data_IF_376792350517
#
_entry.id   IF_376792350517
#
_cell.length_a   1.000
_cell.length_b   1.000
_cell.length_c   1.000
_cell.angle_alpha   90.00
_cell.angle_beta   90.00
_cell.angle_gamma   90.00
#
_symmetry.space_group_name_H-M   'P 1'
#
loop_
_entity.id
_entity.type
_entity.pdbx_description
1 polymer ?
#
# COMPACT_ATOMS: atom_id res chain seq x y z
N UNK A 1 9.35 20.19 -23.42
CA UNK A 1 8.47 21.23 -22.65
C UNK A 1 7.33 20.09 -23.17
N UNK A 2 7.41 19.45 -24.21
CA UNK A 2 6.13 18.75 -24.17
C UNK A 2 5.95 17.29 -23.30
N UNK A 3 6.90 16.72 -22.99
CA UNK A 3 6.59 15.31 -22.44
C UNK A 3 6.00 15.45 -20.98
N UNK A 4 6.60 16.53 -19.92
CA UNK A 4 5.91 16.75 -19.05
C UNK A 4 4.96 17.04 -18.40
N UNK A 5 4.19 17.66 -20.01
CA UNK A 5 2.41 17.65 -20.21
C UNK A 5 1.67 16.53 -20.13
N UNK A 6 2.32 15.37 -20.42
CA UNK A 6 1.48 14.03 -20.52
C UNK A 6 1.63 13.20 -19.55
N UNK A 7 2.67 13.16 -18.51
CA UNK A 7 2.39 12.28 -17.17
C UNK A 7 1.91 12.81 -16.04
N UNK A 8 1.96 14.43 -15.92
CA UNK A 8 1.53 15.17 -15.03
C UNK A 8 -0.46 14.98 -14.72
N UNK A 9 -0.59 14.82 -16.29
CA UNK A 9 -2.45 14.71 -16.63
C UNK A 9 -3.08 14.01 -16.12
N UNK A 10 -2.73 12.72 -16.15
CA UNK A 10 -2.76 11.43 -16.48
C UNK A 10 -3.45 10.29 -15.69
N UNK A 11 -2.50 10.57 -14.43
CA UNK A 11 -3.02 9.23 -13.53
C UNK A 11 -4.00 10.12 -12.64
N UNK A 12 -3.84 11.20 -12.18
CA UNK A 12 -4.73 11.78 -11.37
C UNK A 12 -6.38 11.83 -12.08
N UNK A 13 -6.42 12.26 -12.88
CA UNK A 13 -7.82 12.31 -13.36
C UNK A 13 -8.23 10.91 -13.66
N UNK A 14 -7.19 9.78 -13.91
CA UNK A 14 -8.13 8.23 -14.19
C UNK A 14 -8.63 7.84 -12.49
N UNK A 15 -8.01 8.37 -11.42
CA UNK A 15 -8.03 7.97 -10.27
C UNK A 15 -9.19 8.41 -9.90
N UNK A 16 -8.97 10.15 -9.93
CA UNK A 16 -10.53 11.36 -9.61
C UNK A 16 -11.89 10.52 -10.81
N UNK A 17 -11.53 10.11 -11.78
CA UNK A 17 -12.90 9.63 -12.17
C UNK A 17 -13.24 8.46 -11.54
N UNK A 18 -12.10 7.47 -11.45
CA UNK A 18 -12.60 6.21 -10.78
C UNK A 18 -13.27 6.44 -8.99
N UNK A 19 -13.02 7.53 -8.55
CA UNK A 19 -13.79 7.84 -7.33
C UNK A 19 -14.57 8.66 -7.81
N UNK A 20 -15.15 9.29 -9.10
CA UNK A 20 -16.30 9.91 -9.15
C UNK A 20 -17.65 8.33 -9.31
N UNK A 21 -17.02 7.69 -10.29
CA UNK A 21 -17.63 6.00 -10.66
C UNK A 21 -17.94 5.75 -9.49
N UNK A 22 -16.66 5.27 -8.49
CA UNK A 22 -17.21 4.69 -7.14
C UNK A 22 -18.18 5.45 -6.43
N UNK A 23 -17.86 6.88 -6.07
CA UNK A 23 -18.78 7.71 -5.53
C UNK A 23 -20.55 7.87 -6.24
N UNK A 24 -20.34 7.92 -7.53
CA UNK A 24 -21.62 7.68 -8.48
C UNK A 24 -22.30 6.55 -8.55
N UNK A 25 -21.51 5.54 -8.13
CA UNK A 25 -22.23 3.81 -7.91
C UNK A 25 -22.44 3.67 -6.64
N UNK A 26 -22.16 4.27 -5.39
CA UNK A 26 -22.25 4.69 -4.04
C UNK A 26 -23.52 4.80 -4.11
N UNK A 27 -23.86 6.16 -4.59
CA UNK A 27 -24.97 7.15 -4.70
C UNK A 27 -26.20 6.96 -5.27
N UNK A 28 -25.30 5.89 -6.06
CA UNK A 28 -27.45 5.75 -7.48
C UNK A 28 -27.86 4.22 -6.87
N UNK A 29 -27.40 3.53 -6.22
CA UNK A 29 -28.06 2.27 -5.52
C UNK A 29 -27.94 1.73 -4.04
N UNK A 30 -29.34 1.98 -3.15
CA UNK A 30 -29.33 1.31 -2.35
C UNK A 30 -29.34 0.08 -2.04
N UNK A 31 -29.33 -0.89 -3.02
CA UNK A 31 -28.83 -2.31 -2.70
C UNK A 31 -27.23 -2.24 -2.97
N UNK A 32 -26.45 -1.51 -3.11
CA UNK A 32 -24.89 -2.00 -3.45
C UNK A 32 -24.32 -2.17 -2.10
N UNK A 33 -24.86 -1.58 -0.61
CA UNK A 33 -24.45 -2.45 0.71
C UNK A 33 -24.93 -3.30 0.89
N UNK A 34 -26.13 -3.79 0.59
CA UNK A 34 -26.58 -4.43 1.03
C UNK A 34 -26.09 -5.78 1.49
N UNK A 35 -25.77 -6.84 0.54
CA UNK A 35 -24.99 -7.88 0.46
C UNK A 35 -24.14 -7.78 1.09
N UNK A 36 -22.57 -6.88 1.01
CA UNK A 36 -21.55 -6.99 1.74
C UNK A 36 -22.24 -6.66 2.80
N UNK A 37 -23.02 -5.61 4.15
CA UNK A 37 -23.24 -5.34 5.34
C UNK A 37 -23.82 -6.77 5.95
N UNK A 38 -25.08 -7.35 4.75
CA UNK A 38 -25.71 -8.77 5.20
C UNK A 38 -24.37 -9.91 5.31
N UNK A 39 -23.66 -10.13 4.44
CA UNK A 39 -22.49 -11.16 4.77
C UNK A 39 -21.47 -10.83 5.75
N UNK A 40 -20.70 -9.31 6.01
CA UNK A 40 -20.31 -8.94 7.29
C UNK A 40 -21.42 -9.10 8.69
N UNK A 41 -22.71 -8.91 9.02
CA UNK A 41 -23.06 -9.14 9.67
C UNK A 41 -23.54 -11.25 10.11
N UNK A 42 -23.29 -11.90 8.70
CA UNK A 42 -24.03 -12.83 9.00
C UNK A 42 -22.68 -13.57 9.76
N UNK A 43 -21.23 -13.51 8.89
CA UNK A 43 -20.02 -14.14 9.22
C UNK A 43 -19.49 -13.31 10.63
N UNK A 44 -20.05 -12.15 11.25
CA UNK A 44 -19.09 -11.67 11.94
C UNK A 44 -18.76 -12.56 13.18
N UNK A 45 -20.09 -13.57 13.49
CA UNK A 45 -19.53 -14.26 14.98
C UNK A 45 -18.75 -15.04 15.09
N UNK A 46 -18.59 -15.74 13.95
CA UNK A 46 -17.19 -16.38 13.42
C UNK A 46 -16.18 -15.65 13.16
N UNK A 47 -15.66 -14.59 12.74
CA UNK A 47 -14.48 -13.80 12.72
C UNK A 47 -14.10 -13.15 13.95
N UNK A 48 -14.94 -13.17 14.86
CA UNK A 48 -15.10 -12.71 16.04
C UNK A 48 -14.65 -13.76 16.77
N UNK A 49 -15.03 -15.06 17.25
CA UNK A 49 -14.61 -15.59 17.46
C UNK A 49 -13.42 -16.55 16.98
N UNK A 50 -12.66 -16.34 15.94
CA UNK A 50 -11.38 -16.30 15.55
C UNK A 50 -10.81 -15.68 15.59
N UNK A 51 -10.84 -14.52 15.70
CA UNK A 51 -10.26 -12.99 16.40
C UNK A 51 -9.76 -13.25 18.15
N UNK A 52 -11.01 -13.46 18.76
CA UNK A 52 -10.36 -13.53 20.36
C UNK A 52 -9.56 -14.94 20.11
N UNK A 53 -9.78 -16.00 19.56
CA UNK A 53 -8.86 -17.46 19.61
C UNK A 53 -7.21 -16.79 19.47
N UNK A 54 -7.03 -15.99 18.15
CA UNK A 54 -6.04 -15.76 17.83
C UNK A 54 -5.36 -14.57 18.77
N UNK A 55 -6.04 -13.58 19.79
CA UNK A 55 -5.21 -12.82 20.48
C UNK A 55 -5.07 -14.05 21.95
N UNK A 56 -6.03 -14.86 22.25
CA UNK A 56 -5.78 -15.80 23.58
C UNK A 56 -4.77 -16.46 23.61
N UNK A 57 -4.32 -16.75 22.32
CA UNK A 57 -3.27 -17.68 22.06
C UNK A 57 -1.76 -16.59 21.48
N UNK A 58 -1.88 -15.75 20.88
CA UNK A 58 -0.78 -14.86 20.50
C UNK A 58 -0.20 -13.69 21.69
N UNK A 59 -1.36 -12.70 22.00
CA UNK A 59 -0.99 -12.07 23.01
C UNK A 59 -2.47 -11.28 22.98
N UNK A 60 -2.63 -10.75 24.68
CA UNK A 60 -3.63 -9.65 24.75
C UNK A 60 -3.24 -8.11 25.19
N UNK A 61 -2.15 -7.88 25.01
CA UNK A 61 -1.27 -6.47 24.89
C UNK A 61 -1.62 -5.46 23.36
N UNK A 62 -2.55 -5.13 23.26
CA UNK A 62 -2.71 -3.58 22.44
C UNK A 62 -1.73 -3.39 21.73
N UNK A 63 -0.63 -2.72 22.32
CA UNK A 63 0.37 -2.44 21.70
C UNK A 63 1.33 -3.31 20.81
N UNK A 64 1.81 -4.42 21.72
CA UNK A 64 1.97 -5.36 20.66
C UNK A 64 1.58 -5.60 19.23
N UNK A 65 0.45 -6.02 19.38
CA UNK A 65 -1.07 -6.45 18.35
C UNK A 65 -0.60 -5.42 17.16
N UNK A 66 -0.84 -4.03 17.55
CA UNK A 66 -0.95 -3.32 16.20
C UNK A 66 0.70 -3.42 15.66
N UNK A 67 1.22 -2.88 16.61
CA UNK A 67 3.06 -3.07 16.24
C UNK A 67 3.45 -3.76 15.65
N UNK A 68 3.37 -5.07 16.17
CA UNK A 68 3.95 -6.40 15.37
C UNK A 68 2.90 -6.74 14.52
N UNK A 69 1.42 -6.43 14.18
CA UNK A 69 1.05 -7.01 13.23
C UNK A 69 1.20 -6.23 11.89
N UNK A 70 0.68 -4.59 12.49
CA UNK A 70 1.08 -3.56 11.09
C UNK A 70 2.44 -4.19 10.62
N UNK A 71 3.48 -4.59 10.86
CA UNK A 71 4.89 -5.22 10.82
C UNK A 71 4.84 -6.32 9.64
N UNK A 72 4.53 -7.16 10.42
CA UNK A 72 4.27 -8.80 9.64
C UNK A 72 2.80 -8.31 8.22
N UNK A 73 2.14 -7.32 7.91
CA UNK A 73 1.56 -7.17 7.15
C UNK A 73 2.27 -6.62 5.92
N UNK A 74 3.38 -5.60 6.39
CA UNK A 74 3.89 -4.87 5.50
C UNK A 74 4.97 -5.59 4.96
N UNK A 75 5.78 -6.19 5.69
CA UNK A 75 6.54 -7.18 5.39
C UNK A 75 6.53 -7.95 4.28
N UNK A 76 5.21 -8.76 4.87
CA UNK A 76 4.55 -9.91 4.09
C UNK A 76 4.15 -9.50 2.54
N UNK A 77 3.22 -8.42 2.70
CA UNK A 77 3.31 -7.86 1.66
C UNK A 77 4.55 -6.96 0.98
N UNK A 78 5.29 -6.55 0.97
CA UNK A 78 6.46 -6.07 0.39
C UNK A 78 6.96 -7.68 -0.32
N UNK A 79 7.36 -8.77 0.55
CA UNK A 79 8.35 -9.90 0.11
C UNK A 79 7.26 -10.70 -1.13
N UNK A 80 6.11 -10.82 -1.06
CA UNK A 80 4.95 -11.85 -1.64
C UNK A 80 5.24 -10.87 -3.33
N UNK A 81 4.60 -9.62 -3.13
CA UNK A 81 4.37 -8.93 -4.19
C UNK A 81 5.75 -8.90 -5.30
N UNK A 82 6.86 -7.94 -4.29
CA UNK A 82 8.41 -7.81 -4.70
C UNK A 82 8.89 -9.05 -5.40
N UNK A 83 8.72 -10.31 -4.69
CA UNK A 83 9.27 -11.63 -5.13
C UNK A 83 8.54 -12.10 -6.24
N UNK A 84 7.42 -11.99 -6.70
CA UNK A 84 6.77 -12.26 -7.69
C UNK A 84 7.14 -11.65 -8.88
N UNK A 85 7.12 -10.03 -8.90
CA UNK A 85 7.59 -9.03 -9.41
C UNK A 85 9.28 -9.60 -10.30
N UNK A 86 10.10 -9.73 -8.71
CA UNK A 86 11.77 -9.95 -9.08
C UNK A 86 11.68 -11.60 -9.96
N UNK A 87 10.73 -12.16 -9.38
CA UNK A 87 10.51 -13.59 -10.15
C UNK A 87 10.49 -13.92 -11.22
N UNK A 88 9.70 -12.84 -11.62
CA UNK A 88 9.14 -12.70 -13.60
C UNK A 88 10.29 -12.07 -14.25
N UNK A 89 10.98 -11.24 -13.71
CA UNK A 89 12.40 -10.51 -13.98
C UNK A 89 13.31 -11.30 -14.24
N UNK A 90 13.58 -12.27 -13.30
CA UNK A 90 14.78 -13.12 -13.38
C UNK A 90 14.15 -14.51 -13.84
N UNK A 91 13.12 -14.63 -14.71
CA UNK A 91 12.66 -15.86 -15.56
C UNK A 91 12.05 -15.53 -16.53
N UNK A 92 11.79 -14.35 -16.73
CA UNK A 92 11.29 -13.67 -18.17
C UNK A 92 9.70 -14.53 -18.27
N UNK A 93 9.54 -15.07 -17.36
CA UNK A 93 7.57 -16.20 -17.61
C UNK A 93 7.08 -15.68 -16.46
N UNK A 94 5.94 -15.96 -16.90
CA UNK A 94 4.98 -16.08 -18.65
C UNK A 94 5.53 -14.83 -19.49
N UNK A 95 5.75 -15.64 -20.80
CA UNK A 95 5.58 -14.39 -22.03
C UNK A 95 4.33 -13.40 -21.79
N UNK A 96 3.12 -13.96 -21.35
CA UNK A 96 2.18 -13.33 -21.52
C UNK A 96 1.47 -12.02 -20.75
N UNK A 97 2.19 -12.40 -20.36
CA UNK A 97 2.22 -11.57 -18.58
C UNK A 97 2.91 -10.24 -18.67
N UNK A 98 4.60 -10.29 -19.85
CA UNK A 98 5.20 -9.29 -20.52
C UNK A 98 4.38 -8.08 -21.06
N UNK A 99 3.50 -8.21 -21.59
CA UNK A 99 3.28 -7.43 -22.43
C UNK A 99 2.44 -6.39 -21.67
N UNK A 100 1.54 -6.57 -20.24
CA UNK A 100 1.45 -5.33 -19.39
C UNK A 100 2.70 -4.49 -18.54
N UNK A 101 4.18 -4.85 -18.72
CA UNK A 101 5.08 -4.43 -18.02
C UNK A 101 5.25 -3.00 -18.41
N UNK A 102 4.98 -2.27 -17.09
CA UNK A 102 5.18 -0.73 -17.27
C UNK A 102 6.39 -0.07 -17.93
N UNK A 103 7.82 -1.21 -17.60
CA UNK A 103 8.97 -0.45 -18.10
C UNK A 103 9.44 -1.67 -19.39
N UNK A 104 9.23 -2.03 -20.33
CA UNK A 104 9.53 -3.01 -21.00
C UNK A 104 11.06 -2.99 -21.82
N UNK A 105 11.98 -4.00 -21.29
CA UNK A 105 13.02 -3.95 -22.35
C UNK A 105 14.16 -3.16 -20.59
N UNK A 106 14.00 -2.97 -19.71
CA UNK A 106 14.91 -2.30 -18.77
C UNK A 106 15.45 -3.36 -17.78
N UNK A 107 16.93 -3.32 -17.35
CA UNK A 107 17.00 -4.52 -16.61
C UNK A 107 17.03 -5.73 -16.85
N UNK A 108 17.03 -6.54 -18.26
CA UNK A 108 16.15 -7.62 -18.55
C UNK A 108 17.46 -8.70 -19.46
N UNK A 109 17.52 -9.93 -18.78
CA UNK A 109 17.91 -10.47 -17.32
C UNK A 109 18.55 -9.36 -16.34
N UNK A 110 17.38 -9.33 -15.35
CA UNK A 110 17.66 -9.07 -13.96
C UNK A 110 19.27 -9.28 -13.64
N UNK A 111 20.36 -8.65 -13.51
CA UNK A 111 21.48 -9.29 -12.67
C UNK A 111 21.60 -9.46 -11.65
N UNK A 112 22.08 -10.74 -10.95
CA UNK A 112 21.82 -11.07 -9.45
C UNK A 112 23.05 -10.50 -8.74
N UNK A 113 23.97 -9.90 -8.50
CA UNK A 113 24.59 -9.15 -8.00
C UNK A 113 23.65 -7.74 -7.69
N UNK A 114 23.05 -7.60 -8.76
CA UNK A 114 22.59 -5.95 -8.88
C UNK A 114 21.06 -6.52 -7.57
N UNK A 115 20.45 -7.32 -7.29
CA UNK A 115 19.01 -7.84 -7.00
C UNK A 115 19.39 -8.38 -5.42
N UNK A 116 20.84 -8.55 -5.08
CA UNK A 116 21.52 -9.11 -3.96
C UNK A 116 21.43 -7.64 -3.46
N UNK A 117 22.39 -6.86 -3.85
CA UNK A 117 22.69 -5.43 -3.28
C UNK A 117 21.55 -4.69 -2.89
N UNK A 118 20.32 -4.79 -4.00
CA UNK A 118 18.92 -4.09 -3.39
C UNK A 118 18.08 -4.76 -2.32
N UNK A 119 18.14 -6.23 -2.59
CA UNK A 119 17.75 -6.73 -1.39
C UNK A 119 18.55 -6.42 0.40
N UNK A 120 19.62 -6.50 0.24
CA UNK A 120 20.58 -5.78 1.38
C UNK A 120 19.86 -4.60 1.67
N UNK A 121 20.23 -4.00 0.64
CA UNK A 121 19.39 -1.89 1.40
C UNK A 121 17.86 -2.06 1.66
N UNK A 122 17.21 -2.97 0.93
CA UNK A 122 16.36 -3.06 1.61
C UNK A 122 15.48 -3.47 3.34
N UNK A 123 16.26 -4.75 3.25
CA UNK A 123 16.44 -5.13 5.04
C UNK A 123 17.06 -4.46 5.63
N UNK A 124 18.30 -3.38 5.50
CA UNK A 124 18.63 -2.47 5.95
C UNK A 124 17.67 -1.35 5.99
N UNK A 125 17.05 -0.95 4.87
CA UNK A 125 15.97 -0.08 5.04
C UNK A 125 14.81 -0.21 6.40
N UNK A 126 14.06 -1.40 6.25
CA UNK A 126 13.30 -1.93 7.12
C UNK A 126 13.48 -2.25 8.37
N UNK A 127 14.82 -2.84 8.21
CA UNK A 127 15.39 -2.96 9.97
C UNK A 127 15.47 -1.31 10.73
N UNK A 128 16.42 -0.87 10.16
CA UNK A 128 16.96 0.71 10.74
C UNK A 128 15.71 1.83 10.65
N UNK A 129 15.18 1.68 9.88
CA UNK A 129 14.24 3.22 9.56
C UNK A 129 12.95 2.35 9.44
N UNK A 130 12.34 1.26 8.97
CA UNK A 130 10.87 0.60 9.10
C UNK A 130 10.43 0.64 10.62
N UNK A 131 11.30 -0.30 11.38
CA UNK A 131 10.96 -0.62 12.49
C UNK A 131 10.84 0.40 13.56
N UNK A 132 11.59 1.10 13.71
CA UNK A 132 11.67 2.32 14.72
C UNK A 132 10.79 3.21 14.39
N UNK A 133 10.35 3.43 12.81
CA UNK A 133 9.16 4.01 12.12
C UNK A 133 7.43 3.55 13.19
N UNK A 134 7.30 2.29 12.84
CA UNK A 134 6.46 1.54 13.20
C UNK A 134 6.14 1.50 14.79
N UNK A 135 7.26 1.37 15.33
CA UNK A 135 7.47 1.56 16.93
C UNK A 135 6.95 2.84 17.46
N UNK A 136 7.28 3.95 16.98
CA UNK A 136 7.03 5.10 17.09
C UNK A 136 5.73 5.83 17.12
N UNK A 137 5.16 5.20 15.59
CA UNK A 137 4.27 5.38 15.18
C UNK A 137 2.77 4.62 15.84
N UNK A 138 3.08 3.42 16.56
CA UNK A 138 2.32 2.73 17.78
C UNK A 138 2.14 3.39 18.68
N UNK A 139 3.42 4.06 19.13
CA UNK A 139 3.58 5.03 20.66
C UNK A 139 2.38 6.05 20.48
N UNK A 140 2.41 7.00 19.34
CA UNK A 140 1.70 7.79 18.88
C UNK A 140 0.33 7.63 18.64
N UNK A 141 0.38 6.24 18.52
CA UNK A 141 -1.28 5.26 17.81
C UNK A 141 -2.08 5.17 19.41
N UNK A 142 -1.26 4.54 20.44
CA UNK A 142 -1.43 4.28 22.00
C UNK A 142 -1.89 5.63 22.39
N UNK A 143 -1.32 6.51 22.03
CA UNK A 143 -1.29 8.09 23.36
C UNK A 143 -2.46 8.65 22.52
N UNK A 144 -3.29 8.42 21.49
CA UNK A 144 -4.72 8.63 21.39
C UNK A 144 -5.98 7.81 21.60
N UNK A 145 -5.56 6.87 22.53
CA UNK A 145 -6.65 5.91 23.42
C UNK A 145 -7.20 5.28 22.71
N UNK A 146 -7.01 4.25 21.67
CA UNK A 146 -7.67 3.62 20.44
C UNK A 146 -8.18 3.03 21.21
N UNK A 147 -9.55 1.99 20.01
CA UNK A 147 -10.73 1.52 20.90
C UNK A 147 -9.96 -0.21 20.90
N UNK A 148 -10.91 -0.93 22.06
CA UNK A 148 -10.41 -2.11 22.53
C UNK A 148 -9.78 -2.83 20.81
N UNK A 149 -8.89 -3.55 21.22
CA UNK A 149 -8.24 -4.62 20.09
C UNK A 149 -9.08 -5.84 19.82
N UNK A 150 -9.87 -6.23 20.95
CA UNK A 150 -11.30 -7.47 20.89
C UNK A 150 -12.41 -6.79 20.01
N UNK A 151 -12.45 -5.50 19.96
CA UNK A 151 -13.63 -5.39 19.50
C UNK A 151 -13.57 -5.33 17.78
N UNK A 152 -14.15 -5.63 16.84
CA UNK A 152 -13.95 -5.89 15.51
C UNK A 152 -14.91 -4.69 14.72
N UNK A 153 -14.59 -3.93 14.19
CA UNK A 153 -15.05 -2.92 13.46
C UNK A 153 -16.38 -3.28 12.56
N UNK A 154 -17.13 -1.85 12.67
CA UNK A 154 -18.94 -2.40 12.00
C UNK A 154 -17.95 -1.99 10.07
N UNK A 155 -19.01 -2.71 9.71
CA UNK A 155 -18.68 -3.05 7.80
C UNK A 155 -18.25 -1.67 7.27
N UNK A 156 -19.20 -0.45 8.04
CA UNK A 156 -18.83 0.33 7.34
C UNK A 156 -17.96 1.30 7.98
N UNK A 157 -17.35 1.58 9.11
CA UNK A 157 -16.07 1.67 9.06
C UNK A 157 -14.89 1.53 8.64
N UNK A 158 -14.92 0.20 8.49
CA UNK A 158 -13.82 -0.97 7.55
C UNK A 158 -14.09 0.24 5.97
N UNK A 159 -15.02 0.03 5.14
CA UNK A 159 -15.39 0.92 3.93
C UNK A 159 -14.67 2.25 4.29
N UNK A 160 -15.21 2.73 5.13
CA UNK A 160 -14.47 4.29 4.99
C UNK A 160 -13.18 4.84 5.65
N UNK A 161 -12.06 3.56 5.87
CA UNK A 161 -10.74 3.45 6.32
C UNK A 161 -10.56 3.11 5.07
N UNK A 162 -10.85 1.89 3.92
CA UNK A 162 -10.22 1.85 2.81
C UNK A 162 -10.24 2.61 1.83
N UNK A 163 -11.59 3.77 1.95
CA UNK A 163 -11.64 4.54 0.87
C UNK A 163 -10.71 5.77 1.45
N UNK A 164 -10.15 6.22 2.78
CA UNK A 164 -9.34 7.12 3.11
C UNK A 164 -7.76 6.92 2.43
N UNK A 165 -7.70 5.27 2.64
CA UNK A 165 -6.45 4.93 2.43
C UNK A 165 -6.34 4.71 0.91
N UNK A 166 -7.21 4.72 -0.10
CA UNK A 166 -7.22 4.83 -1.43
C UNK A 166 -6.96 6.72 -1.74
N UNK A 167 -7.42 7.42 -1.09
CA UNK A 167 -7.45 9.02 -1.08
C UNK A 167 -6.58 9.09 -1.00
N UNK A 168 -5.66 8.83 0.38
CA UNK A 168 -4.29 9.29 0.82
C UNK A 168 -3.05 8.86 0.03
N UNK A 169 -3.11 7.30 -0.78
CA UNK A 169 -2.65 6.86 -1.66
C UNK A 169 -2.29 7.82 -2.82
N UNK A 170 -3.41 7.81 -3.32
CA UNK A 170 -3.50 8.77 -4.16
C UNK A 170 -2.57 10.24 -4.23
N UNK A 171 -2.73 11.19 -3.26
CA UNK A 171 -2.18 12.38 -2.95
C UNK A 171 -0.96 11.82 -2.71
N UNK A 172 -0.15 11.04 -1.73
CA UNK A 172 1.45 10.26 -1.52
C UNK A 172 2.02 10.63 -3.18
N UNK A 173 1.14 9.31 -3.56
CA UNK A 173 1.93 9.24 -5.10
C UNK A 173 1.69 10.50 -5.73
N UNK A 174 1.10 11.40 -5.71
CA UNK A 174 1.14 12.86 -6.64
C UNK A 174 2.43 13.32 -6.15
N UNK A 175 2.70 13.81 -4.96
CA UNK A 175 3.50 13.97 -4.23
C UNK A 175 5.06 13.81 -4.43
N UNK A 176 4.70 12.11 -4.08
CA UNK A 176 6.25 11.56 -4.36
C UNK A 176 6.53 12.07 -5.82
N UNK A 177 5.82 11.78 -6.69
CA UNK A 177 6.45 11.79 -8.38
C UNK A 177 6.63 13.21 -8.61
N UNK A 178 5.80 14.32 -8.03
CA UNK A 178 6.13 15.80 -8.19
C UNK A 178 7.31 15.93 -7.64
N UNK A 179 7.30 15.55 -6.74
CA UNK A 179 9.37 15.62 -5.44
C UNK A 179 10.60 15.47 -6.45
N UNK A 180 10.09 14.48 -7.30
CA UNK A 180 10.92 13.37 -7.59
C UNK A 180 11.78 13.89 -8.98
N UNK A 181 10.77 14.20 -9.74
CA UNK A 181 10.87 14.69 -11.32
C UNK A 181 11.32 16.58 -10.80
N UNK A 182 11.38 17.21 -9.35
CA UNK A 182 11.49 18.85 -9.36
C UNK A 182 13.12 18.64 -8.98
N UNK A 183 13.43 17.20 -8.30
CA UNK A 183 14.56 17.06 -7.89
C UNK A 183 15.48 16.65 -8.84
N UNK A 184 15.13 15.61 -9.50
CA UNK A 184 16.15 15.52 -10.93
C UNK A 184 16.46 16.54 -12.35
N UNK A 185 15.30 17.77 -12.06
CA UNK A 185 15.50 18.31 -12.87
C UNK A 185 16.53 19.70 -12.02
N UNK A 186 16.24 19.62 -10.81
CA UNK A 186 17.22 20.57 -9.81
C UNK A 186 19.00 20.29 -9.98
N UNK A 187 18.89 18.66 -10.31
CA UNK A 187 20.67 18.03 -10.33
C UNK A 187 20.77 18.24 -12.10
N UNK A 188 19.77 18.73 -12.96
CA UNK A 188 20.54 19.18 -14.45
C UNK A 188 21.90 19.93 -14.45
N UNK A 189 22.69 19.91 -14.79
CA UNK A 189 23.38 20.51 -14.98
C UNK A 189 23.72 21.79 -16.01
N UNK A 190 22.81 21.42 -16.58
CA UNK A 190 22.81 22.67 -17.53
C UNK A 190 21.71 24.10 -16.83
N UNK A 191 20.80 24.17 -15.70
CA UNK A 191 20.40 24.68 -14.83
C UNK A 191 20.88 25.24 -13.96
N UNK A 192 21.61 24.96 -13.41
CA UNK A 192 23.22 24.69 -12.54
C UNK A 192 23.65 26.87 -12.92
N UNK A 193 24.08 26.85 -14.12
CA UNK A 193 24.42 28.04 -14.51
C UNK A 193 23.84 29.51 -15.35
N UNK A 194 22.20 29.38 -14.73
CA UNK A 194 21.97 30.48 -14.57
C UNK A 194 21.31 31.22 -12.86
#
# INVERSE_FOLDING_TARGET
>A
MGLERKLTGQPVLGSLLTFAILFGVLFYRENLFYLPTTIWVITGEKRQFLWNWFLDNVTQDQFTIWVSGTLLILILQYWIIGALYSWMDLTLKPRALRKYKIQPATNEPLEKKKLIQVVKQVLFNQTVVGIPAIYLGGRLFMWRDPPPVRELPEFHWVFLQFLFFLLEQEICYYYVHRCGTTWDTLKSPQLRSL
#
